data_IF_881709461282
#
_entry.id   IF_881709461282
#
_cell.length_a   1.000
_cell.length_b   1.000
_cell.length_c   1.000
_cell.angle_alpha   90.00
_cell.angle_beta   90.00
_cell.angle_gamma   90.00
#
_symmetry.space_group_name_H-M   'P 1'
#
loop_
_entity.id
_entity.type
_entity.pdbx_description
1 polymer ?
#
# COMPACT_ATOMS: atom_id res chain seq x y z
N UNK A 1 -11.03 15.87 26.66
CA UNK A 1 -10.90 15.76 26.43
C UNK A 1 -10.52 15.57 25.50
N UNK A 2 -9.52 15.09 25.29
CA UNK A 2 -9.09 14.95 25.38
C UNK A 2 -8.10 14.67 24.52
N UNK A 3 -7.57 14.16 24.43
CA UNK A 3 -7.21 14.05 24.02
C UNK A 3 -6.62 14.03 23.19
N UNK A 4 -6.67 13.69 23.01
CA UNK A 4 -5.55 13.45 22.85
C UNK A 4 -4.76 13.41 22.33
N UNK A 5 -4.57 13.76 21.77
CA UNK A 5 -3.68 14.14 22.00
C UNK A 5 -2.45 13.76 21.83
N UNK A 6 -2.17 13.22 22.34
CA UNK A 6 -1.25 13.24 22.24
C UNK A 6 -0.31 12.97 21.58
N UNK A 7 -0.69 12.84 21.07
CA UNK A 7 -0.05 12.29 20.53
C UNK A 7 0.82 12.92 20.25
N UNK A 8 1.16 13.38 19.78
CA UNK A 8 1.43 14.36 19.71
C UNK A 8 2.24 14.33 19.82
N UNK A 9 2.62 14.44 20.62
CA UNK A 9 3.65 14.45 21.05
C UNK A 9 4.72 14.05 21.33
N UNK A 10 4.86 13.25 20.24
CA UNK A 10 6.62 12.56 19.92
C UNK A 10 6.86 14.23 19.56
N UNK A 11 7.66 14.31 20.03
CA UNK A 11 8.08 15.74 19.06
C UNK A 11 8.88 14.83 17.68
N UNK A 12 8.66 15.44 16.78
CA UNK A 12 9.67 14.98 15.95
C UNK A 12 11.21 14.86 16.35
N UNK A 13 12.15 14.34 15.61
CA UNK A 13 13.38 13.80 15.60
C UNK A 13 13.60 15.43 14.81
N UNK A 14 14.02 16.47 15.18
CA UNK A 14 14.44 17.80 14.05
C UNK A 14 15.56 16.94 13.30
N UNK A 15 15.25 16.50 12.28
CA UNK A 15 16.31 16.78 11.21
C UNK A 15 16.09 17.95 10.37
N UNK A 16 16.99 19.01 10.20
CA UNK A 16 16.90 19.81 9.20
C UNK A 16 16.51 19.84 8.26
N UNK A 17 15.35 20.22 7.79
CA UNK A 17 15.01 19.99 6.57
C UNK A 17 13.46 19.17 6.10
N UNK A 18 13.01 18.65 5.05
CA UNK A 18 11.75 18.41 4.77
C UNK A 18 11.90 16.53 5.69
N UNK A 19 12.75 16.20 6.00
CA UNK A 19 12.75 14.56 6.65
C UNK A 19 11.56 14.80 7.72
N UNK A 20 11.38 15.44 8.63
CA UNK A 20 10.56 15.51 9.66
C UNK A 20 9.68 15.93 8.93
N UNK A 21 9.54 16.09 8.77
CA UNK A 21 7.79 16.47 8.15
C UNK A 21 7.15 15.59 7.16
N UNK A 22 8.04 14.82 6.35
CA UNK A 22 7.52 13.80 5.91
C UNK A 22 7.51 12.17 6.29
N UNK A 23 8.35 12.39 7.73
CA UNK A 23 8.16 11.26 8.58
C UNK A 23 6.50 11.81 9.06
N UNK A 24 6.31 13.36 9.73
CA UNK A 24 4.86 13.57 10.31
C UNK A 24 3.64 12.96 9.50
N UNK A 25 3.87 13.26 8.22
CA UNK A 25 3.19 12.83 6.99
C UNK A 25 2.37 11.36 6.62
N UNK A 26 3.70 10.68 6.71
CA UNK A 26 3.74 9.16 6.81
C UNK A 26 2.86 9.04 7.96
N UNK A 27 3.30 9.29 9.34
CA UNK A 27 2.93 8.87 10.31
C UNK A 27 1.05 9.34 10.28
N UNK A 28 0.49 10.34 10.30
CA UNK A 28 -0.66 10.98 9.97
C UNK A 28 -1.57 10.08 9.41
N UNK A 29 -1.19 9.68 8.06
CA UNK A 29 -1.52 9.09 6.53
C UNK A 29 -1.80 7.94 7.15
N UNK A 30 -0.83 6.77 7.49
CA UNK A 30 -0.91 5.91 7.87
C UNK A 30 -1.90 5.48 8.93
N UNK A 31 -2.16 6.50 10.46
CA UNK A 31 -2.94 6.38 11.05
C UNK A 31 -4.50 6.47 10.27
N UNK A 32 -4.91 7.67 9.41
CA UNK A 32 -5.98 7.64 8.99
C UNK A 32 -6.62 6.25 8.42
N UNK A 33 -5.32 5.59 7.54
CA UNK A 33 -5.60 4.58 6.65
C UNK A 33 -6.20 2.95 7.92
N UNK A 34 -5.41 3.27 9.39
CA UNK A 34 -5.36 1.77 10.21
C UNK A 34 -6.95 2.32 10.87
N UNK A 35 -7.53 3.07 10.52
CA UNK A 35 -8.75 3.70 11.15
C UNK A 35 -9.71 4.11 9.73
N UNK A 36 -9.59 3.39 8.74
CA UNK A 36 -10.12 3.18 7.63
C UNK A 36 -10.67 4.50 6.89
N UNK A 37 -9.72 5.82 6.76
CA UNK A 37 -9.99 6.76 6.44
C UNK A 37 -9.12 7.20 5.18
N UNK A 38 -9.55 6.50 4.41
CA UNK A 38 -8.49 6.87 3.23
C UNK A 38 -8.27 7.81 2.38
N UNK A 39 -10.12 8.73 2.73
CA UNK A 39 -9.81 10.03 2.05
C UNK A 39 -8.95 11.04 3.08
N UNK A 40 -9.09 10.97 4.20
CA UNK A 40 -8.23 12.24 4.81
C UNK A 40 -7.05 11.61 4.77
N UNK A 41 -6.40 10.52 4.71
CA UNK A 41 -5.21 9.73 4.28
C UNK A 41 -4.40 10.44 3.07
N UNK A 42 -5.53 10.76 2.04
CA UNK A 42 -5.07 11.34 0.50
C UNK A 42 -4.93 12.34 0.77
N UNK A 43 -5.51 13.48 1.46
CA UNK A 43 -5.65 14.74 1.88
C UNK A 43 -4.07 14.59 2.69
N UNK A 44 -3.58 14.00 3.49
CA UNK A 44 -2.14 14.67 4.25
C UNK A 44 -1.05 13.71 2.66
N UNK A 45 -1.33 12.74 2.13
CA UNK A 45 -0.29 12.03 1.20
C UNK A 45 0.25 13.21 -0.49
N UNK A 46 -1.16 14.09 -0.38
CA UNK A 46 -1.04 14.53 -1.95
C UNK A 46 0.58 15.63 -1.84
N UNK A 47 -0.18 16.43 -1.01
CA UNK A 47 1.10 17.49 -0.34
C UNK A 47 2.29 17.23 0.02
N UNK A 48 2.39 16.20 0.22
CA UNK A 48 3.68 15.23 0.86
C UNK A 48 4.35 14.76 -0.17
N UNK A 49 3.49 14.20 -0.97
CA UNK A 49 4.37 13.66 -2.18
C UNK A 49 4.57 14.89 -3.29
N UNK A 50 3.99 15.78 -3.68
CA UNK A 50 4.60 16.73 -4.35
C UNK A 50 5.66 17.45 -3.64
N UNK A 51 6.17 17.41 -2.90
CA UNK A 51 7.38 17.67 -1.99
C UNK A 51 8.33 16.59 -2.53
N UNK A 52 7.94 15.29 -2.25
CA UNK A 52 8.89 13.85 -2.15
C UNK A 52 8.14 13.19 -3.39
N UNK A 53 7.55 13.02 -4.45
CA UNK A 53 7.39 12.33 -5.46
C UNK A 53 7.57 10.78 -5.87
N UNK A 54 9.20 10.94 -5.28
CA UNK A 54 9.63 9.42 -5.29
C UNK A 54 9.95 8.50 -3.85
N UNK A 55 9.14 9.26 -2.92
CA UNK A 55 9.05 8.33 -1.08
C UNK A 55 8.50 7.44 -1.75
N UNK A 56 9.26 6.21 -1.39
CA UNK A 56 8.46 4.56 -1.87
C UNK A 56 7.16 4.69 -0.18
N UNK A 57 7.52 5.33 0.71
CA UNK A 57 6.77 4.88 1.97
C UNK A 57 5.42 6.03 1.56
N UNK A 58 5.65 6.86 1.46
CA UNK A 58 4.50 7.38 0.69
C UNK A 58 3.38 6.83 -0.02
N UNK A 59 4.06 6.51 -1.00
CA UNK A 59 3.50 6.27 -2.41
C UNK A 59 2.98 4.71 -1.79
N UNK A 60 3.43 4.00 -0.93
CA UNK A 60 3.06 2.35 -0.42
C UNK A 60 1.52 2.66 0.26
N UNK A 61 1.66 4.20 1.15
CA UNK A 61 0.00 4.83 1.57
C UNK A 61 -0.86 5.27 0.98
N UNK A 62 -0.22 6.44 -0.22
CA UNK A 62 -1.43 6.41 -1.19
C UNK A 62 -1.81 4.81 -2.11
N UNK A 63 -1.57 4.19 -2.33
CA UNK A 63 -1.67 2.83 -2.77
C UNK A 63 -2.76 2.12 -2.21
N UNK A 64 -2.34 2.31 -0.68
CA UNK A 64 -3.41 1.50 0.32
C UNK A 64 -4.43 2.24 0.13
N UNK A 65 -4.60 3.92 0.36
CA UNK A 65 -5.94 4.60 0.08
C UNK A 65 -6.58 4.44 -1.12
N UNK A 66 -5.80 4.15 -2.33
CA UNK A 66 -6.48 3.86 -3.67
C UNK A 66 -7.03 2.61 -3.22
N UNK A 67 -6.66 1.85 -2.96
CA UNK A 67 -7.10 -0.10 -2.92
C UNK A 67 -8.44 0.12 -1.24
N UNK A 68 -8.66 0.75 -0.69
CA UNK A 68 -9.36 1.15 0.09
C UNK A 68 -10.64 2.16 -0.43
N UNK A 69 -10.60 2.90 -1.61
CA UNK A 69 -11.59 3.47 -2.01
C UNK A 69 -12.07 2.61 -3.63
N UNK A 70 -11.54 1.43 -3.58
CA UNK A 70 -12.40 0.91 -4.70
C UNK A 70 -11.06 1.32 -5.98
N UNK A 71 -10.64 2.31 -5.83
CA UNK A 71 -9.92 3.07 -6.89
C UNK A 71 -8.67 1.97 -7.78
N UNK A 72 -9.06 1.00 -8.38
CA UNK A 72 -8.42 -0.02 -8.90
C UNK A 72 -7.46 0.04 -9.40
N UNK A 73 -7.78 1.02 -10.53
CA UNK A 73 -6.45 1.01 -11.63
C UNK A 73 -5.76 2.01 -11.44
N UNK A 74 -5.75 3.04 -10.47
CA UNK A 74 -4.77 3.66 -9.54
C UNK A 74 -3.86 2.94 -8.41
N UNK A 75 -4.39 2.18 -8.08
CA UNK A 75 -3.80 1.22 -7.25
C UNK A 75 -2.72 0.19 -7.93
N UNK A 76 -2.83 -0.57 -8.74
CA UNK A 76 -2.26 -1.39 -9.39
C UNK A 76 -1.34 -0.22 -10.33
N UNK A 77 -1.47 0.90 -10.90
CA UNK A 77 -0.55 1.61 -11.81
C UNK A 77 0.56 2.35 -10.54
N UNK A 78 0.35 2.88 -9.37
CA UNK A 78 1.20 3.24 -8.06
C UNK A 78 1.97 1.76 -7.81
N UNK A 79 1.46 0.74 -7.64
CA UNK A 79 1.69 -0.33 -7.08
C UNK A 79 2.88 -1.39 -8.29
N UNK A 80 2.36 -1.20 -9.20
CA UNK A 80 3.52 -2.01 -10.45
C UNK A 80 4.59 -0.72 -10.54
N UNK A 81 4.43 0.49 -10.69
CA UNK A 81 5.62 1.46 -10.41
C UNK A 81 6.66 0.90 -9.18
N UNK A 82 6.19 0.51 -7.80
CA UNK A 82 6.56 0.36 -6.87
C UNK A 82 7.08 -1.25 -6.61
N UNK A 83 6.75 -2.09 -7.52
CA UNK A 83 7.16 -3.23 -7.66
C UNK A 83 8.93 -3.28 -8.53
N UNK A 84 8.49 -2.45 -9.53
CA UNK A 84 9.81 -2.06 -10.50
C UNK A 84 11.13 -1.65 -10.01
N UNK A 85 10.49 -0.52 -9.15
CA UNK A 85 11.87 -0.02 -8.12
C UNK A 85 12.14 -1.14 -7.44
N UNK A 86 11.34 -1.86 -6.77
CA UNK A 86 12.13 -2.61 -5.41
C UNK A 86 10.98 -4.16 -5.70
N UNK A 87 12.03 -5.16 -6.32
CA UNK A 87 11.26 -6.77 -6.56
C UNK A 87 10.84 -6.96 -5.34
N UNK A 88 11.75 -6.72 -4.01
CA UNK A 88 11.69 -7.81 -3.19
C UNK A 88 10.79 -7.46 -2.26
N UNK A 89 10.16 -6.25 -2.26
CA UNK A 89 9.20 -5.31 -2.07
C UNK A 89 7.68 -6.51 -2.03
N UNK A 90 7.54 -7.56 -0.65
CA UNK A 90 6.98 -8.38 -0.84
C UNK A 90 5.40 -7.30 -0.93
N UNK A 91 5.02 -6.58 0.55
CA UNK A 91 3.97 -5.87 0.80
C UNK A 91 3.08 -5.68 -0.72
N UNK A 92 4.38 -4.70 -1.43
CA UNK A 92 3.53 -4.30 -2.86
C UNK A 92 3.42 -5.13 -3.41
N UNK A 93 4.38 -6.45 -3.66
CA UNK A 93 3.89 -7.20 -4.58
C UNK A 93 2.49 -7.88 -4.25
N UNK A 94 2.36 -8.07 -2.75
CA UNK A 94 0.85 -9.01 -2.55
C UNK A 94 -0.10 -8.15 -3.29
N UNK A 95 -0.10 -6.80 -2.55
CA UNK A 95 -1.18 -6.02 -2.77
C UNK A 95 -1.16 -5.24 -4.29
N UNK A 96 -0.49 -5.70 -4.65
CA UNK A 96 -0.66 -5.73 -6.72
C UNK A 96 -1.44 -6.72 -7.34
N UNK A 97 -1.09 -7.81 -6.49
CA UNK A 97 -2.25 -9.35 -7.05
C UNK A 97 -2.96 -8.88 -6.74
N UNK A 98 -3.50 -8.60 -5.52
CA UNK A 98 -4.53 -8.35 -5.06
C UNK A 98 -5.48 -7.26 -5.73
N UNK A 99 -4.77 -6.17 -6.33
CA UNK A 99 -5.24 -5.32 -7.14
C UNK A 99 -5.77 -5.50 -8.30
N UNK A 100 -5.18 -6.54 -8.92
CA UNK A 100 -5.80 -6.84 -10.16
C UNK A 100 -6.47 -8.13 -9.73
N UNK A 101 -6.69 -8.82 -8.86
CA UNK A 101 -7.54 -9.74 -8.91
C UNK A 101 -8.84 -8.78 -8.94
N UNK A 102 -9.08 -7.75 -8.11
CA UNK A 102 -10.04 -7.41 -7.83
C UNK A 102 -10.47 -6.58 -9.15
N UNK A 103 -9.38 -6.20 -10.16
CA UNK A 103 -10.27 -6.08 -11.46
C UNK A 103 -10.63 -7.04 -12.55
N UNK A 104 -10.80 -8.16 -11.96
CA UNK A 104 -10.74 -9.87 -12.65
C UNK A 104 -9.86 -9.73 -13.84
N UNK A 105 -8.13 -9.83 -13.35
CA UNK A 105 -7.06 -9.77 -14.47
C UNK A 105 -6.27 -10.79 -13.73
N UNK A 106 -7.02 -11.72 -13.55
CA UNK A 106 -6.84 -13.03 -12.78
C UNK A 106 -5.08 -13.88 -13.01
N UNK A 107 -4.86 -13.36 -14.98
CA UNK A 107 -3.99 -13.97 -15.37
C UNK A 107 -2.73 -13.24 -14.61
N UNK A 108 -2.95 -11.60 -14.69
CA UNK A 108 -1.60 -10.97 -14.39
C UNK A 108 -1.50 -11.36 -12.62
N UNK A 109 -2.69 -11.05 -11.92
CA UNK A 109 -2.90 -11.30 -10.38
C UNK A 109 -1.44 -12.21 -10.28
N UNK A 110 -1.61 -13.58 -10.81
CA UNK A 110 -1.14 -15.11 -10.43
C UNK A 110 0.30 -14.65 -10.17
N UNK A 111 1.02 -13.97 -11.39
CA UNK A 111 2.35 -14.04 -11.15
C UNK A 111 2.92 -13.19 -9.56
N UNK A 112 2.51 -12.31 -9.09
CA UNK A 112 2.83 -11.80 -8.14
C UNK A 112 2.77 -12.04 -7.07
N UNK A 113 1.37 -12.51 -7.13
CA UNK A 113 0.65 -13.60 -5.79
C UNK A 113 1.86 -14.91 -5.58
N UNK A 114 1.66 -15.20 -6.39
CA UNK A 114 2.62 -17.01 -6.36
C UNK A 114 4.01 -16.57 -5.69
N UNK A 115 4.59 -15.11 -6.46
CA UNK A 115 5.93 -14.52 -5.83
C UNK A 115 5.91 -13.90 -4.52
N UNK A 116 4.84 -13.64 -3.79
CA UNK A 116 4.74 -13.16 -2.83
C UNK A 116 4.55 -13.87 -1.88
N UNK A 117 3.83 -15.45 -2.28
CA UNK A 117 3.57 -16.47 -1.58
C UNK A 117 5.00 -17.23 -1.10
N UNK A 118 5.55 -17.79 -2.73
CA UNK A 118 7.24 -18.22 -2.51
C UNK A 118 7.94 -17.20 -1.34
N UNK A 119 8.10 -15.86 -1.23
CA UNK A 119 9.39 -15.27 -0.45
C UNK A 119 8.82 -14.97 0.75
N UNK A 120 7.48 -15.36 1.38
CA UNK A 120 6.94 -15.43 2.85
C UNK A 120 7.02 -16.92 3.28
N UNK A 121 6.38 -17.79 2.34
CA UNK A 121 6.50 -19.32 2.83
C UNK A 121 4.90 -19.06 3.56
N UNK A 122 3.98 -17.98 4.00
CA UNK A 122 2.79 -17.70 4.36
C UNK A 122 1.95 -18.28 4.04
N UNK A 123 1.02 -19.18 4.40
CA UNK A 123 0.19 -20.23 4.20
C UNK A 123 -1.26 -19.21 3.67
N UNK A 124 -1.56 -17.82 4.42
CA UNK A 124 -2.60 -16.94 3.67
C UNK A 124 -1.92 -16.49 2.26
N UNK A 125 -0.95 -16.38 1.76
CA UNK A 125 -0.33 -15.87 0.51
C UNK A 125 -1.01 -17.13 0.18
N UNK A 126 -0.40 -18.26 0.06
CA UNK A 126 -0.69 -19.63 -1.18
C UNK A 126 -2.20 -19.79 -1.07
N UNK A 127 -3.33 -19.19 -0.29
CA UNK A 127 -4.42 -19.47 -0.08
C UNK A 127 -4.84 -18.44 -1.20
N UNK A 128 -4.65 -17.15 -0.86
CA UNK A 128 -4.69 -16.22 -2.22
C UNK A 128 -4.57 -16.62 -3.41
N UNK A 129 -3.38 -17.50 -3.85
CA UNK A 129 -2.95 -18.15 -5.27
C UNK A 129 -4.32 -19.10 -6.04
N UNK A 130 -4.44 -20.04 -4.51
CA UNK A 130 -5.55 -21.11 -4.58
C UNK A 130 -6.93 -20.52 -5.25
N UNK A 131 -7.03 -19.56 -4.68
CA UNK A 131 -8.43 -18.86 -4.97
C UNK A 131 -8.65 -18.19 -5.98
N UNK A 132 -7.61 -17.48 -6.75
CA UNK A 132 -7.51 -16.72 -7.71
C UNK A 132 -7.61 -17.83 -8.96
N UNK A 133 -6.31 -18.80 -8.71
CA UNK A 133 -6.55 -19.87 -9.54
C UNK A 133 -7.59 -20.39 -9.75
N UNK A 134 -8.81 -20.65 -8.83
CA UNK A 134 -9.79 -21.33 -9.14
C UNK A 134 -10.59 -20.55 -10.21
N UNK A 135 -10.75 -18.57 -9.42
CA UNK A 135 -11.23 -17.75 -10.40
C UNK A 135 -11.22 -17.56 -11.93
N UNK A 136 -9.45 -18.02 -11.84
CA UNK A 136 -9.02 -17.84 -13.46
C UNK A 136 -9.72 -19.41 -14.32
N UNK A 137 -10.11 -20.32 -13.53
CA UNK A 137 -10.89 -21.61 -14.52
C UNK A 137 -9.28 -22.61 -14.12
N UNK A 138 -8.64 -22.31 -13.43
CA UNK A 138 -7.41 -23.21 -13.57
C UNK A 138 -6.88 -24.66 -12.42
N UNK A 139 -8.03 -24.03 -11.52
CA UNK A 139 -8.76 -25.67 -10.66
C UNK A 139 -9.60 -25.72 -10.54
N UNK A 140 -10.33 -26.80 -10.45
CA UNK A 140 -11.72 -27.81 -10.26
C UNK A 140 -12.53 -27.86 -9.42
#
# INVERSE_FOLDING_TARGET
MNETPEIRILPPIVFPGTTARHETAYRTAHDFLSRRAPREALQVLEPALELEPDNRGLRSLRAWAYLMRAQLVKASDELTTLVADDPADVWSRHALGRALERQSKYDEALPHLRLAAAMTGDPEHEYDVLRVERLAGRLE
#
